data_IF_777636374028
#
_entry.id   IF_777636374028
#
_cell.length_a   1.000
_cell.length_b   1.000
_cell.length_c   1.000
_cell.angle_alpha   90.00
_cell.angle_beta   90.00
_cell.angle_gamma   90.00
#
_symmetry.space_group_name_H-M   'P 1'
#
loop_
_entity.id
_entity.type
_entity.pdbx_description
1 polymer ?
#
# COMPACT_ATOMS: atom_id res chain seq x y z
N UNK A 1 8.02 -6.12 21.88
CA UNK A 1 8.47 -4.80 22.14
C UNK A 1 7.98 -4.11 20.54
N UNK A 2 7.15 -3.29 21.17
CA UNK A 2 5.97 -2.57 20.12
C UNK A 2 6.87 -1.15 19.72
N UNK A 3 7.49 -0.87 19.16
CA UNK A 3 8.53 0.26 18.54
C UNK A 3 8.50 1.08 17.61
N UNK A 4 7.71 2.51 18.04
CA UNK A 4 7.27 3.52 17.09
C UNK A 4 7.94 3.36 15.53
N UNK A 5 9.08 2.68 15.67
CA UNK A 5 10.26 2.57 13.94
C UNK A 5 9.26 2.10 12.97
N UNK A 6 7.90 0.98 13.24
CA UNK A 6 7.25 0.64 12.78
C UNK A 6 6.16 0.79 12.03
N UNK A 7 5.50 0.88 10.70
CA UNK A 7 4.88 2.17 9.97
C UNK A 7 3.57 1.58 10.93
N UNK A 8 2.93 0.81 10.89
CA UNK A 8 2.05 0.27 11.60
C UNK A 8 1.02 1.15 12.54
N UNK A 9 1.65 1.88 14.03
CA UNK A 9 1.35 2.67 14.56
C UNK A 9 0.97 4.09 14.06
N UNK A 10 1.36 4.65 12.67
CA UNK A 10 2.04 5.56 12.47
C UNK A 10 0.55 6.16 11.48
N UNK A 11 -0.01 4.60 11.13
CA UNK A 11 -1.20 4.62 9.80
C UNK A 11 -2.63 4.63 11.03
N UNK A 12 -2.20 4.09 12.03
CA UNK A 12 -3.41 4.00 13.35
C UNK A 12 -3.75 5.28 13.94
N UNK A 13 -2.50 6.11 13.83
CA UNK A 13 -2.51 7.50 14.56
C UNK A 13 -3.34 8.31 13.47
N UNK A 14 -2.61 8.17 12.24
CA UNK A 14 -3.83 9.06 11.11
C UNK A 14 -5.35 8.50 11.26
N UNK A 15 -5.07 7.90 11.20
CA UNK A 15 -6.75 7.10 11.23
C UNK A 15 -7.34 7.51 12.42
N UNK A 16 -6.73 7.74 13.29
CA UNK A 16 -7.44 8.38 14.44
C UNK A 16 -7.44 9.75 14.83
N UNK A 17 -6.62 10.64 14.46
CA UNK A 17 -6.23 12.34 14.65
C UNK A 17 -7.01 12.88 13.14
N UNK A 18 -7.02 12.42 12.15
CA UNK A 18 -7.22 12.60 10.65
C UNK A 18 -8.94 12.98 10.75
N UNK A 19 -9.23 14.10 10.87
CA UNK A 19 -10.92 13.91 10.42
C UNK A 19 -11.43 13.39 9.38
N UNK A 20 -12.49 12.37 9.58
CA UNK A 20 -13.01 11.57 8.41
C UNK A 20 -12.29 10.32 7.91
N UNK A 21 -10.76 10.50 8.24
CA UNK A 21 -9.85 9.42 7.60
C UNK A 21 -10.14 8.23 8.03
N UNK A 22 -10.79 7.86 9.10
CA UNK A 22 -11.41 6.61 9.11
C UNK A 22 -12.70 6.21 8.37
N UNK A 23 -13.45 6.84 8.39
CA UNK A 23 -14.74 6.90 7.45
C UNK A 23 -14.22 6.75 5.72
N UNK A 24 -13.05 7.64 5.34
CA UNK A 24 -13.17 7.11 3.89
C UNK A 24 -12.01 6.36 3.72
N UNK A 25 -11.13 6.00 4.96
CA UNK A 25 -10.36 4.19 4.69
C UNK A 25 -11.39 3.21 4.37
N UNK A 26 -12.45 2.93 5.43
CA UNK A 26 -13.57 1.94 4.97
C UNK A 26 -14.50 2.20 3.95
N UNK A 27 -14.47 3.60 3.57
CA UNK A 27 -15.36 3.27 1.91
C UNK A 27 -14.18 2.91 0.88
N UNK A 28 -13.00 2.96 1.04
CA UNK A 28 -11.83 2.70 0.11
C UNK A 28 -11.22 3.66 -0.94
N UNK A 29 -11.31 4.59 -0.49
CA UNK A 29 -10.75 6.54 -0.51
C UNK A 29 -9.59 6.70 0.46
N UNK A 30 -9.26 5.74 1.18
CA UNK A 30 -7.57 5.98 1.24
C UNK A 30 -6.89 4.69 0.94
N UNK A 31 -5.60 5.24 0.31
CA UNK A 31 -4.60 3.77 0.42
C UNK A 31 -3.29 4.19 1.55
N UNK A 32 -3.08 3.04 1.56
CA UNK A 32 -1.49 2.82 2.40
C UNK A 32 -0.12 2.85 1.99
N UNK A 33 1.01 2.61 1.98
CA UNK A 33 1.71 2.44 1.31
C UNK A 33 2.83 2.86 1.61
N UNK A 34 4.00 2.00 1.59
CA UNK A 34 5.71 2.50 1.73
C UNK A 34 6.15 3.67 0.78
N UNK A 35 7.19 4.00 0.54
CA UNK A 35 7.68 5.49 -0.16
C UNK A 35 7.45 4.30 -1.42
N UNK A 36 8.29 2.92 -1.47
CA UNK A 36 8.05 2.48 -3.11
C UNK A 36 6.95 2.30 -3.83
N UNK A 37 6.01 2.19 -2.76
CA UNK A 37 4.66 1.71 -3.46
C UNK A 37 4.00 3.65 -3.73
N UNK A 38 4.29 4.54 -2.99
CA UNK A 38 3.72 5.96 -3.71
C UNK A 38 4.80 6.04 -4.95
N UNK A 39 5.83 5.92 -4.97
CA UNK A 39 6.53 6.03 -6.79
C UNK A 39 6.03 5.59 -7.54
N UNK A 40 5.79 3.97 -7.41
CA UNK A 40 4.78 3.44 -8.09
C UNK A 40 3.52 3.68 -8.66
N UNK A 41 3.01 4.34 -7.32
CA UNK A 41 1.29 4.94 -7.89
C UNK A 41 1.57 5.72 -8.47
N UNK A 42 2.18 7.01 -8.36
CA UNK A 42 2.76 8.53 -9.11
C UNK A 42 3.12 8.05 -10.29
N UNK A 43 4.27 6.86 -10.82
CA UNK A 43 4.28 6.80 -11.93
C UNK A 43 3.70 5.98 -12.98
N UNK A 44 2.52 5.26 -11.90
CA UNK A 44 1.84 4.67 -13.24
C UNK A 44 0.46 5.38 -12.74
N UNK A 45 0.59 6.45 -12.39
CA UNK A 45 -0.69 7.55 -12.72
C UNK A 45 -2.19 6.73 -11.90
N UNK A 46 -1.83 6.21 -10.72
CA UNK A 46 -2.98 5.80 -9.74
C UNK A 46 -3.30 4.22 -10.15
N UNK A 47 -2.60 3.72 -11.06
CA UNK A 47 -3.43 2.15 -11.79
C UNK A 47 -2.69 1.17 -10.82
N UNK A 48 -1.13 1.33 -10.19
CA UNK A 48 -0.96 0.00 -9.56
C UNK A 48 -0.85 0.38 -8.10
N UNK A 49 -1.02 -0.40 -7.03
CA UNK A 49 -0.71 0.07 -5.75
C UNK A 49 -0.16 -1.41 -5.31
N UNK A 50 1.08 -1.54 -5.14
CA UNK A 50 2.03 -2.70 -4.87
C UNK A 50 2.95 -1.88 -4.23
N UNK A 51 3.63 -3.43 -3.54
CA UNK A 51 4.69 -3.54 -2.40
C UNK A 51 5.48 -4.59 -2.79
N UNK A 52 6.80 -4.48 -2.56
CA UNK A 52 7.40 -5.78 -2.46
C UNK A 52 7.99 -6.59 -0.90
N UNK A 53 8.22 -7.98 -0.80
CA UNK A 53 8.06 -8.55 0.70
C UNK A 53 9.26 -7.68 1.06
N UNK A 54 10.26 -7.19 0.70
CA UNK A 54 11.29 -6.24 2.14
C UNK A 54 11.11 -5.16 2.24
N UNK A 55 10.04 -4.58 1.77
CA UNK A 55 9.43 -3.24 2.11
C UNK A 55 8.12 -3.81 2.73
N UNK A 56 7.41 -4.78 2.68
CA UNK A 56 6.28 -5.17 3.24
C UNK A 56 6.39 -5.31 4.34
N UNK A 57 7.90 -6.64 4.57
CA UNK A 57 8.05 -7.20 6.24
C UNK A 57 8.52 -5.97 7.48
N UNK A 58 8.87 -4.61 6.67
CA UNK A 58 9.04 -3.64 7.82
C UNK A 58 8.40 -2.42 7.98
N UNK A 59 6.90 -3.23 7.97
CA UNK A 59 5.64 -2.18 8.34
C UNK A 59 5.10 -2.81 9.50
N UNK A 60 5.40 -3.95 10.02
CA UNK A 60 4.77 -4.75 10.84
C UNK A 60 3.37 -4.83 11.02
N UNK A 61 2.99 -5.18 9.88
CA UNK A 61 1.53 -5.54 8.99
C UNK A 61 1.88 -6.99 8.61
N UNK A 62 3.27 -6.99 7.89
CA UNK A 62 3.05 -8.10 7.22
C UNK A 62 3.64 -9.48 7.63
N UNK A 63 3.12 -10.45 7.39
CA UNK A 63 3.62 -11.97 8.25
C UNK A 63 4.84 -12.92 6.66
N UNK A 64 5.72 -12.73 7.34
CA UNK A 64 6.94 -13.17 6.83
C UNK A 64 6.83 -15.01 6.26
N UNK A 65 6.32 -15.46 7.35
CA UNK A 65 5.87 -16.77 7.18
C UNK A 65 5.48 -17.31 6.21
N UNK A 66 3.90 -16.24 5.68
CA UNK A 66 2.76 -16.59 4.95
C UNK A 66 3.22 -15.65 3.90
N UNK A 67 3.71 -15.11 3.82
CA UNK A 67 3.67 -13.90 3.01
C UNK A 67 2.69 -13.21 2.25
N UNK A 68 1.78 -12.87 3.44
CA UNK A 68 0.38 -12.13 3.42
C UNK A 68 0.23 -11.11 4.91
N UNK A 69 -0.40 -10.37 4.55
CA UNK A 69 -0.30 -9.02 6.00
C UNK A 69 -1.50 -9.70 6.38
N UNK A 70 -1.21 -9.66 7.86
CA UNK A 70 -1.34 -10.34 8.99
C UNK A 70 -3.12 -9.61 9.85
N UNK A 71 -3.64 -10.45 9.18
CA UNK A 71 -5.14 -10.43 9.81
C UNK A 71 -5.25 -9.88 10.85
N UNK A 72 -4.64 -10.53 11.97
CA UNK A 72 -4.25 -10.37 14.03
C UNK A 72 -4.02 -9.16 13.73
N UNK A 73 -3.10 -8.39 13.22
CA UNK A 73 -2.11 -7.03 13.39
C UNK A 73 -3.05 -5.99 13.09
N UNK A 74 -3.55 -6.45 11.48
CA UNK A 74 -4.89 -5.62 11.22
C UNK A 74 -5.86 -4.98 12.19
N UNK A 75 -7.13 -6.38 13.17
CA UNK A 75 -7.68 -6.28 13.79
C UNK A 75 -7.41 -5.28 14.71
N UNK A 76 -6.03 -5.33 15.51
CA UNK A 76 -5.50 -4.69 16.55
C UNK A 76 -5.46 -3.54 16.52
N UNK A 77 -4.82 -3.40 15.16
CA UNK A 77 -4.55 -1.64 14.64
C UNK A 77 -5.50 -1.20 14.18
N UNK A 78 -7.25 -1.61 13.87
CA UNK A 78 -8.24 -1.19 13.55
C UNK A 78 -7.60 -0.29 11.71
N UNK A 79 -7.22 -1.10 11.03
CA UNK A 79 -6.89 -0.86 9.53
C UNK A 79 -7.33 -2.13 8.73
N UNK A 80 -8.31 -1.37 7.69
CA UNK A 80 -9.04 -1.95 6.92
C UNK A 80 -8.09 -2.71 5.80
N UNK A 81 -8.26 -3.37 5.63
CA UNK A 81 -7.05 -4.61 4.32
C UNK A 81 -6.92 -3.90 3.12
N UNK A 82 -7.92 -3.33 2.50
CA UNK A 82 -8.73 -2.62 1.56
C UNK A 82 -7.71 -1.56 0.99
N UNK A 83 -7.30 -1.01 2.50
CA UNK A 83 -6.23 0.30 2.05
C UNK A 83 -5.08 -0.28 1.73
N UNK A 84 -4.42 -1.72 2.05
CA UNK A 84 -3.00 -1.94 2.09
C UNK A 84 -2.98 -2.61 0.80
N UNK A 85 -1.50 -2.28 0.04
CA UNK A 85 -1.15 -2.53 -1.45
C UNK A 85 -1.14 -4.12 -1.51
N UNK A 86 -1.13 -4.16 -2.56
CA UNK A 86 -0.64 -5.84 -3.10
C UNK A 86 0.74 -5.95 -2.72
N UNK A 87 1.13 -7.12 -2.22
CA UNK A 87 2.54 -7.48 -1.84
C UNK A 87 2.84 -8.54 -3.01
N UNK A 88 4.44 -8.31 -3.87
CA UNK A 88 4.66 -9.04 -4.82
C UNK A 88 6.23 -9.41 -4.19
N UNK A 89 6.44 -10.12 -5.74
CA UNK A 89 8.03 -10.59 -5.36
C UNK A 89 9.24 -9.07 -6.08
N UNK A 90 9.93 -9.06 -5.31
CA UNK A 90 10.88 -8.00 -5.17
C UNK A 90 11.57 -7.71 -7.11
N UNK A 91 11.59 -8.73 -7.65
CA UNK A 91 12.18 -9.34 -9.44
C UNK A 91 10.81 -9.50 -9.57
N UNK A 92 9.44 -9.19 -9.91
CA UNK A 92 8.77 -9.11 -10.41
C UNK A 92 8.19 -8.02 -11.65
N UNK A 93 7.60 -8.20 -12.43
CA UNK A 93 6.76 -7.29 -13.38
C UNK A 93 5.54 -6.78 -12.63
N UNK A 94 5.45 -5.28 -12.07
CA UNK A 94 4.27 -4.79 -11.50
C UNK A 94 3.39 -4.08 -12.27
N UNK A 95 3.70 -3.28 -13.50
CA UNK A 95 2.95 -2.82 -14.57
C UNK A 95 3.47 -1.52 -15.17
N UNK A 96 3.12 -1.16 -16.27
CA UNK A 96 3.05 -0.01 -17.12
C UNK A 96 3.89 1.61 -16.53
N UNK A 97 4.95 2.32 -16.84
CA UNK A 97 4.60 3.71 -15.95
C UNK A 97 4.25 4.39 -17.45
N UNK A 98 3.24 5.57 -16.75
CA UNK A 98 2.53 6.25 -18.09
C UNK A 98 3.49 8.00 -17.48
N UNK A 99 4.94 7.98 -17.90
CA UNK A 99 5.32 9.17 -17.59
C UNK A 99 5.47 9.47 -18.89
N UNK A 100 4.85 11.20 -19.25
CA UNK A 100 4.97 12.12 -20.59
C UNK A 100 4.48 11.62 -22.20
N UNK A 101 4.12 10.85 -22.16
CA UNK A 101 2.94 10.13 -23.06
C UNK A 101 4.01 9.15 -23.77
N UNK A 102 5.32 8.65 -23.19
CA UNK A 102 5.76 7.50 -23.86
C UNK A 102 5.88 6.31 -22.74
N UNK A 103 4.75 4.93 -22.93
CA UNK A 103 5.11 4.20 -22.25
C UNK A 103 6.14 3.68 -21.98
N UNK A 104 7.14 3.54 -20.75
CA UNK A 104 7.93 2.75 -20.48
C UNK A 104 7.83 1.75 -19.56
N UNK A 105 8.42 0.07 -19.89
CA UNK A 105 8.09 -0.85 -19.32
C UNK A 105 8.45 -0.60 -17.86
N UNK A 106 7.38 0.04 -16.91
CA UNK A 106 7.80 -0.83 -15.66
C UNK A 106 6.92 -1.74 -16.38
N UNK A 107 7.65 -3.09 -15.26
CA UNK A 107 7.55 -4.49 -15.71
C UNK A 107 6.15 -4.93 -15.53
N UNK A 108 5.69 -5.65 -16.03
CA UNK A 108 4.22 -6.25 -15.69
C UNK A 108 3.36 -7.79 -15.67
N UNK A 109 2.61 -7.96 -14.20
CA UNK A 109 1.48 -9.25 -14.60
C UNK A 109 0.50 -9.39 -14.31
N UNK A 110 -0.19 -9.99 -15.20
CA UNK A 110 -1.50 -10.03 -15.61
C UNK A 110 -2.26 -9.71 -14.46
N UNK A 111 -3.37 -9.35 -13.77
CA UNK A 111 -4.58 -9.37 -13.08
C UNK A 111 -4.15 -8.12 -12.43
N UNK A 112 -3.64 -6.92 -12.10
CA UNK A 112 -4.10 -6.01 -11.22
C UNK A 112 -5.22 -5.15 -11.33
N UNK A 113 -6.38 -5.18 -10.83
CA UNK A 113 -7.49 -4.21 -10.91
C UNK A 113 -7.05 -2.91 -11.21
N UNK A 114 -7.60 -2.12 -12.56
CA UNK A 114 -7.71 -1.23 -12.40
C UNK A 114 -8.26 -0.14 -12.18
N UNK A 115 -7.84 0.75 -10.53
CA UNK A 115 -8.83 1.24 -9.64
C UNK A 115 -9.05 2.57 -10.60
N UNK A 116 -10.51 2.59 -11.01
CA UNK A 116 -11.38 3.76 -11.77
C UNK A 116 -12.03 5.02 -10.54
N UNK A 117 -11.85 4.64 -9.27
CA UNK A 117 -12.00 5.77 -8.26
C UNK A 117 -10.76 6.09 -7.64
N UNK A 118 -11.13 7.74 -8.01
CA UNK A 118 -10.35 8.66 -7.02
C UNK A 118 -9.69 8.40 -5.62
N UNK A 119 -8.59 7.54 -5.51
CA UNK A 119 -8.25 7.14 -4.50
C UNK A 119 -6.81 7.88 -4.02
N UNK A 120 -6.82 8.75 -2.32
CA UNK A 120 -5.68 9.22 -2.30
C UNK A 120 -4.69 8.20 -1.44
N UNK A 121 -3.39 8.18 -1.80
CA UNK A 121 -2.52 7.56 -1.16
C UNK A 121 -1.67 8.07 -0.54
N UNK A 122 -1.89 7.66 1.33
CA UNK A 122 -0.87 8.00 2.16
C UNK A 122 0.05 7.50 1.95
N UNK A 123 1.27 7.44 2.15
CA UNK A 123 2.83 7.51 2.52
C UNK A 123 3.00 7.65 3.70
N UNK A 124 3.55 6.33 4.50
CA UNK A 124 4.81 6.56 5.44
C UNK A 124 5.65 6.26 5.71
N UNK A 125 6.50 7.25 5.87
CA UNK A 125 7.86 7.07 5.87
C UNK A 125 8.85 6.66 6.99
#
# INVERSE_FOLDING_TARGET
MIDPYFSGTKVKWILDHVEGSRERARRGELLFGTVDTWLIWKMTQGRVHVTDYTNASRTMLFNIHTLDWDDKMLEVLDIPREMLPEVRRSSEVYGQTNIGGKAARVFQSPGSPVTSRPRCLVSCA
#
